data_IF_414283279394
#
_entry.id   IF_414283279394
#
_cell.length_a   1.000
_cell.length_b   1.000
_cell.length_c   1.000
_cell.angle_alpha   90.00
_cell.angle_beta   90.00
_cell.angle_gamma   90.00
#
_symmetry.space_group_name_H-M   'P 1'
#
loop_
_entity.id
_entity.type
_entity.pdbx_description
1 polymer ?
#
# COMPACT_ATOMS: atom_id res chain seq x y z
N UNK A 1 -18.98 4.52 3.98
CA UNK A 1 -18.62 4.39 5.08
C UNK A 1 -19.40 5.49 6.46
N UNK A 2 -19.91 5.15 7.19
CA UNK A 2 -20.65 6.16 7.93
C UNK A 2 -20.39 7.21 8.74
N UNK A 3 -20.32 8.44 8.31
CA UNK A 3 -19.69 9.92 9.27
C UNK A 3 -18.64 9.75 9.07
N UNK A 4 -17.57 9.60 7.99
CA UNK A 4 -16.48 9.78 7.74
C UNK A 4 -16.45 10.63 6.33
N UNK A 5 -17.82 11.42 6.03
CA UNK A 5 -17.65 11.76 4.07
C UNK A 5 -16.66 12.80 4.14
N UNK A 6 -16.53 13.93 5.41
CA UNK A 6 -15.51 14.61 5.01
C UNK A 6 -13.84 14.03 4.98
N UNK A 7 -13.82 13.68 6.12
CA UNK A 7 -12.56 12.30 5.62
C UNK A 7 -11.95 11.96 4.06
N UNK A 8 -13.19 11.37 3.28
CA UNK A 8 -12.86 10.41 2.40
C UNK A 8 -12.98 11.59 1.57
N UNK A 9 -13.37 13.10 1.84
CA UNK A 9 -13.21 13.84 0.56
C UNK A 9 -11.71 14.65 0.26
N UNK A 10 -11.31 15.02 1.84
CA UNK A 10 -9.95 15.39 2.06
C UNK A 10 -9.09 13.97 1.78
N UNK A 11 -9.23 12.82 1.78
CA UNK A 11 -8.21 11.83 1.02
C UNK A 11 -8.19 11.98 -0.65
N UNK A 12 -9.19 12.06 -1.36
CA UNK A 12 -8.92 12.49 -2.05
C UNK A 12 -8.62 13.73 -2.64
N UNK A 13 -9.26 15.03 -2.37
CA UNK A 13 -8.98 16.34 -2.90
C UNK A 13 -7.40 16.42 -2.33
N UNK A 14 -6.94 16.30 -1.60
CA UNK A 14 -5.27 16.69 -0.99
C UNK A 14 -4.41 15.81 -1.03
N UNK A 15 -5.07 14.37 -1.72
CA UNK A 15 -3.76 12.46 -1.53
C UNK A 15 -4.05 12.43 -2.77
N UNK A 16 -5.05 11.83 -3.25
CA UNK A 16 -5.45 11.30 -4.34
C UNK A 16 -4.83 12.15 -6.17
N UNK A 17 -6.33 13.11 -6.19
CA UNK A 17 -6.28 14.11 -7.31
C UNK A 17 -4.73 14.24 -7.49
N UNK A 18 -3.88 15.23 -6.44
CA UNK A 18 -2.57 15.67 -6.15
C UNK A 18 -1.76 14.50 -6.68
N UNK A 19 -1.90 13.40 -6.47
CA UNK A 19 -1.07 12.36 -6.98
C UNK A 19 -1.06 12.09 -7.94
N UNK A 20 -1.97 11.89 -8.79
CA UNK A 20 -2.85 11.53 -9.89
C UNK A 20 -2.09 12.39 -10.83
N UNK A 21 -2.01 13.86 -10.74
CA UNK A 21 -1.52 14.84 -11.55
C UNK A 21 -0.01 15.20 -11.21
N UNK A 22 0.54 13.68 -10.84
CA UNK A 22 1.97 13.73 -10.50
C UNK A 22 3.14 15.12 -9.63
N UNK A 23 1.91 15.75 -8.89
CA UNK A 23 2.75 16.53 -7.64
C UNK A 23 3.45 15.77 -6.56
N UNK A 24 4.35 16.30 -5.72
CA UNK A 24 5.28 16.26 -4.72
C UNK A 24 4.63 15.00 -4.05
N UNK A 25 3.56 15.13 -3.31
CA UNK A 25 2.53 13.99 -2.28
C UNK A 25 2.47 12.86 -3.04
N UNK A 26 2.69 12.52 -4.31
CA UNK A 26 2.78 11.05 -4.69
C UNK A 26 4.11 10.39 -4.31
N UNK A 27 4.98 10.97 -4.04
CA UNK A 27 6.80 10.95 -3.30
C UNK A 27 6.35 10.30 -2.06
N UNK A 28 5.38 10.43 -1.24
CA UNK A 28 5.04 10.34 0.13
C UNK A 28 4.32 9.39 0.91
N UNK A 29 4.68 8.70 1.67
CA UNK A 29 3.69 7.71 2.55
C UNK A 29 2.79 8.41 2.90
N UNK A 30 1.19 7.41 2.99
CA UNK A 30 -0.43 7.54 3.21
C UNK A 30 -0.34 7.22 4.24
N UNK A 31 -0.58 8.20 5.57
CA UNK A 31 -0.43 7.87 6.83
C UNK A 31 -1.92 8.11 7.28
N UNK A 32 -2.43 6.93 7.37
CA UNK A 32 -4.06 7.52 8.17
C UNK A 32 -3.82 7.19 9.70
N UNK A 33 -3.91 8.39 10.42
CA UNK A 33 -3.84 8.37 11.78
C UNK A 33 -5.14 8.85 12.08
N UNK A 34 -5.68 7.73 13.33
CA UNK A 34 -7.04 8.68 14.19
C UNK A 34 -7.09 7.46 15.20
N UNK A 35 -8.18 7.79 15.96
CA UNK A 35 -8.86 6.99 17.12
C UNK A 35 -8.87 4.74 16.62
N UNK A 36 -8.37 4.17 17.43
CA UNK A 36 -8.95 2.57 17.29
C UNK A 36 -10.35 2.41 17.10
N UNK A 37 -10.82 1.92 16.26
CA UNK A 37 -11.84 1.74 15.41
C UNK A 37 -12.45 3.10 14.66
N UNK A 38 -11.74 3.95 14.05
CA UNK A 38 -11.71 5.12 13.48
C UNK A 38 -11.98 4.31 12.03
N UNK A 39 -12.88 3.40 11.59
CA UNK A 39 -12.34 2.66 10.16
C UNK A 39 -11.59 3.09 9.08
N UNK A 40 -10.10 3.18 9.69
CA UNK A 40 -8.98 3.36 8.62
C UNK A 40 -8.75 2.21 8.37
N UNK A 41 -8.20 0.96 8.72
CA UNK A 41 -8.24 -0.08 7.76
C UNK A 41 -9.68 -0.48 7.34
N UNK A 42 -10.66 -0.05 7.59
CA UNK A 42 -12.26 -0.36 6.99
C UNK A 42 -11.78 0.84 5.05
N UNK A 43 -11.09 1.95 5.28
CA UNK A 43 -10.91 2.66 4.21
C UNK A 43 -9.80 2.02 3.17
N UNK A 44 -8.98 1.60 3.59
CA UNK A 44 -7.85 0.53 3.04
C UNK A 44 -8.29 -0.70 2.50
N UNK A 45 -9.25 -1.38 3.31
CA UNK A 45 -9.83 -2.37 2.81
C UNK A 45 -10.91 -1.76 1.18
N UNK A 46 -11.58 -1.20 1.49
CA UNK A 46 -12.46 -0.36 0.12
C UNK A 46 -11.78 -0.22 -0.85
N UNK A 47 -10.39 0.96 -0.36
CA UNK A 47 -9.42 1.39 -1.64
C UNK A 47 -8.71 -0.21 -2.67
N UNK A 48 -8.31 -1.34 -1.74
CA UNK A 48 -8.07 -2.66 -2.33
C UNK A 48 -9.01 -3.31 -2.90
N UNK A 49 -10.22 -3.74 -2.34
CA UNK A 49 -11.35 -3.68 -3.25
C UNK A 49 -11.47 -3.01 -4.41
N UNK A 50 -11.88 -1.89 -4.94
CA UNK A 50 -12.50 -0.65 -5.73
C UNK A 50 -11.28 -1.18 -6.80
N UNK A 51 -10.08 -0.83 -6.25
CA UNK A 51 -8.42 -1.17 -7.21
C UNK A 51 -9.17 -2.43 -7.96
N UNK A 52 -9.17 -3.53 -7.36
CA UNK A 52 -9.36 -4.64 -7.76
C UNK A 52 -10.67 -5.03 -8.67
N UNK A 53 -11.78 -4.12 -8.65
CA UNK A 53 -13.16 -4.38 -9.12
C UNK A 53 -12.49 -3.44 -10.69
N UNK A 54 -11.68 -2.28 -10.67
CA UNK A 54 -11.49 -1.64 -11.64
C UNK A 54 -10.21 -1.94 -12.77
N UNK A 55 -9.46 -2.78 -11.77
CA UNK A 55 -8.71 -3.34 -12.62
C UNK A 55 -9.24 -4.53 -13.78
N UNK A 56 -10.50 -4.96 -13.57
CA UNK A 56 -11.27 -5.75 -14.23
C UNK A 56 -12.13 -5.38 -15.50
N UNK A 57 -12.13 -3.86 -15.50
CA UNK A 57 -12.67 -3.02 -16.38
C UNK A 57 -11.59 -3.25 -17.87
N UNK A 58 -12.09 -2.39 -18.87
CA UNK A 58 -11.53 -2.34 -19.71
C UNK A 58 -10.45 -0.97 -19.58
N UNK A 59 -11.14 0.28 -18.70
CA UNK A 59 -10.83 1.33 -18.53
C UNK A 59 -9.55 1.15 -17.46
N UNK A 60 -9.89 0.15 -16.63
CA UNK A 60 -8.77 -0.25 -14.93
C UNK A 60 -7.72 -1.12 -15.97
N UNK A 61 -8.19 -1.59 -17.25
CA UNK A 61 -6.95 -3.04 -18.13
C UNK A 61 -5.63 -2.64 -18.01
N UNK A 62 -4.96 -3.61 -17.25
CA UNK A 62 -3.38 -3.48 -16.61
C UNK A 62 -2.64 -4.74 -17.48
N UNK A 63 -1.78 -4.16 -18.13
CA UNK A 63 -0.79 -5.55 -19.16
C UNK A 63 0.45 -5.37 -18.31
N UNK A 64 1.19 -6.67 -18.34
CA UNK A 64 2.55 -7.08 -17.58
C UNK A 64 2.93 -7.74 -18.68
N UNK A 65 4.70 -7.98 -18.75
CA UNK A 65 6.00 -8.64 -18.68
C UNK A 65 5.29 -10.33 -18.84
N UNK A 66 4.43 -10.93 -19.43
CA UNK A 66 4.21 -12.64 -19.48
C UNK A 66 5.16 -13.37 -18.78
N UNK A 67 5.30 -13.86 -17.58
CA UNK A 67 5.80 -14.50 -16.43
C UNK A 67 6.86 -13.78 -15.71
N UNK A 68 6.77 -12.63 -15.56
CA UNK A 68 7.19 -11.93 -14.66
C UNK A 68 6.74 -11.92 -13.32
N UNK A 69 7.57 -12.42 -12.35
CA UNK A 69 6.89 -12.52 -10.91
C UNK A 69 6.26 -11.45 -9.93
N UNK A 70 6.76 -10.30 -10.61
CA UNK A 70 6.62 -8.77 -10.84
C UNK A 70 5.88 -8.05 -11.12
N UNK A 71 5.03 -9.03 -12.26
CA UNK A 71 3.40 -7.77 -13.07
C UNK A 71 4.37 -6.89 -13.24
N UNK A 72 5.66 -6.94 -14.16
CA UNK A 72 5.91 -5.62 -14.55
C UNK A 72 5.60 -4.75 -15.68
N UNK A 73 5.60 -3.60 -16.05
CA UNK A 73 5.17 -2.86 -17.03
C UNK A 73 6.02 -2.82 -18.04
N UNK A 74 4.96 -3.58 -19.37
CA UNK A 74 5.80 -3.68 -20.60
C UNK A 74 6.48 -2.47 -21.44
N UNK A 75 5.78 -1.18 -20.83
CA UNK A 75 6.93 -0.07 -21.42
C UNK A 75 7.79 0.12 -20.65
N UNK A 76 8.54 -0.21 -19.96
CA UNK A 76 9.87 -0.83 -19.31
C UNK A 76 11.06 -1.47 -20.28
N UNK A 77 10.13 -2.16 -21.41
CA UNK A 77 11.13 -2.36 -22.50
C UNK A 77 11.84 -1.46 -23.68
N UNK A 78 10.86 -0.08 -23.60
CA UNK A 78 11.36 0.79 -24.13
C UNK A 78 12.41 1.21 -23.79
N UNK A 79 13.44 1.57 -24.58
CA UNK A 79 14.77 2.08 -24.17
C UNK A 79 15.34 3.57 -23.33
N UNK A 80 16.08 3.84 -22.69
CA UNK A 80 15.83 5.33 -22.20
C UNK A 80 15.73 6.25 -22.65
N UNK A 81 16.53 6.21 -24.13
CA UNK A 81 17.13 7.37 -24.90
C UNK A 81 15.58 7.63 -25.62
N UNK A 82 14.68 6.57 -26.48
CA UNK A 82 13.65 6.83 -26.87
C UNK A 82 12.08 7.07 -25.77
N UNK A 83 12.56 7.12 -24.88
CA UNK A 83 11.47 7.54 -23.73
C UNK A 83 10.90 8.97 -23.87
N UNK A 84 11.63 9.83 -24.31
CA UNK A 84 11.33 11.54 -24.64
C UNK A 84 10.35 11.59 -25.81
N UNK A 85 11.35 10.95 -26.90
CA UNK A 85 10.41 10.82 -27.88
C UNK A 85 9.04 10.57 -27.95
N UNK A 86 8.98 9.05 -27.14
CA UNK A 86 7.94 8.49 -27.09
C UNK A 86 6.69 9.48 -26.08
N UNK A 87 7.20 10.11 -25.25
CA UNK A 87 6.46 11.17 -24.45
C UNK A 87 5.45 12.13 -25.38
N UNK A 88 6.43 12.72 -26.05
CA UNK A 88 6.28 13.63 -27.23
C UNK A 88 4.76 13.26 -28.21
N UNK A 89 4.95 12.08 -28.31
CA UNK A 89 4.31 11.59 -29.30
C UNK A 89 2.73 10.74 -28.77
N UNK A 90 3.03 10.58 -27.50
CA UNK A 90 2.02 9.20 -27.01
C UNK A 90 1.28 9.95 -25.91
N UNK A 91 2.47 11.14 -24.99
CA UNK A 91 1.47 11.70 -24.20
C UNK A 91 2.00 10.93 -22.63
N UNK A 92 2.58 10.02 -22.32
CA UNK A 92 2.86 8.73 -21.50
C UNK A 92 4.12 8.86 -20.96
N UNK A 93 4.30 9.02 -20.48
CA UNK A 93 5.76 9.12 -19.16
C UNK A 93 6.46 7.64 -18.67
N UNK A 94 7.09 6.74 -18.86
CA UNK A 94 7.64 5.82 -18.34
C UNK A 94 8.64 5.91 -17.21
N UNK A 95 8.19 5.63 -15.93
CA UNK A 95 9.32 5.75 -14.92
C UNK A 95 9.61 4.50 -14.75
N UNK A 96 10.76 4.41 -13.92
CA UNK A 96 11.47 3.04 -13.14
C UNK A 96 12.30 2.37 -14.69
N UNK A 97 12.86 0.86 -14.54
CA UNK A 97 13.36 0.30 -15.53
C UNK A 97 13.02 -1.14 -15.24
N UNK A 98 13.75 -1.95 -16.43
CA UNK A 98 12.90 -2.98 -16.60
C UNK A 98 14.23 -3.77 -15.71
N UNK A 99 13.25 -4.96 -14.66
CA UNK A 99 13.88 -5.87 -13.72
C UNK A 99 14.91 -6.39 -14.24
N UNK A 100 15.87 -6.87 -13.34
CA UNK A 100 17.07 -7.62 -13.77
C UNK A 100 17.05 -8.80 -14.59
N UNK A 101 15.70 -9.53 -14.07
CA UNK A 101 14.88 -10.97 -14.39
C UNK A 101 14.33 -11.04 -16.29
N UNK A 102 13.47 -9.63 -16.26
CA UNK A 102 13.00 -9.50 -17.27
C UNK A 102 14.30 -9.11 -18.40
N UNK A 103 15.22 -8.05 -17.91
CA UNK A 103 16.57 -7.58 -18.58
C UNK A 103 17.40 -8.82 -18.94
N UNK A 104 17.63 -9.78 -18.31
CA UNK A 104 18.25 -11.39 -19.01
C UNK A 104 17.09 -12.04 -19.99
N UNK A 105 16.19 -12.06 -19.19
CA UNK A 105 14.89 -12.53 -20.14
C UNK A 105 15.19 -11.86 -21.93
N UNK A 106 14.63 -10.83 -21.69
CA UNK A 106 14.89 -9.85 -23.28
C UNK A 106 16.26 -10.40 -24.01
N UNK A 107 17.47 -10.53 -23.31
CA UNK A 107 18.47 -10.80 -24.21
C UNK A 107 18.56 -12.11 -24.44
N UNK A 108 18.44 -13.35 -23.30
CA UNK A 108 19.02 -14.54 -23.82
C UNK A 108 17.79 -15.24 -24.02
N UNK A 109 16.35 -14.78 -24.46
CA UNK A 109 15.04 -15.48 -25.00
C UNK A 109 14.57 -14.91 -26.32
N UNK A 110 14.95 -13.70 -25.94
CA UNK A 110 14.32 -12.69 -26.87
C UNK A 110 15.37 -11.99 -28.22
N UNK A 111 16.61 -12.07 -27.86
CA UNK A 111 18.16 -12.09 -28.60
C UNK A 111 17.97 -10.10 -28.68
N UNK A 112 17.22 -9.86 -27.47
CA UNK A 112 16.95 -8.03 -27.73
C UNK A 112 15.45 -7.29 -28.28
N UNK A 113 14.88 -8.34 -29.20
CA UNK A 113 14.16 -7.87 -29.62
C UNK A 113 12.43 -7.10 -28.51
N UNK A 114 12.15 -6.40 -28.74
CA UNK A 114 11.61 -6.13 -27.42
C UNK A 114 10.27 -6.42 -27.89
N UNK A 115 9.89 -6.28 -29.91
CA UNK A 115 8.79 -6.47 -30.40
C UNK A 115 8.44 -8.32 -30.04
N UNK A 116 9.05 -8.85 -29.77
CA UNK A 116 8.85 -10.19 -29.52
C UNK A 116 8.65 -10.55 -28.07
N UNK A 117 8.54 -9.98 -27.38
CA UNK A 117 8.20 -10.03 -25.63
C UNK A 117 6.75 -9.95 -25.58
N UNK A 118 6.39 -11.45 -24.93
CA UNK A 118 5.02 -11.58 -25.30
C UNK A 118 4.58 -11.16 -23.59
N UNK A 119 3.50 -10.52 -23.54
CA UNK A 119 2.54 -9.28 -22.96
C UNK A 119 1.33 -10.16 -22.17
N UNK A 120 0.52 -10.47 -21.07
CA UNK A 120 -0.91 -10.50 -21.13
C UNK A 120 -0.90 -9.73 -19.95
N UNK A 121 -2.39 -9.63 -19.95
CA UNK A 121 -3.48 -9.20 -19.00
C UNK A 121 -3.89 -9.59 -17.81
N UNK A 122 -3.31 -8.48 -16.60
CA UNK A 122 -3.78 -9.19 -15.22
C UNK A 122 -4.87 -8.21 -14.86
N UNK A 123 -5.30 -8.88 -13.68
CA UNK A 123 -6.13 -8.47 -12.55
C UNK A 123 -5.37 -8.30 -11.60
N UNK A 124 -5.71 -7.13 -10.71
CA UNK A 124 -5.42 -7.05 -9.23
C UNK A 124 -6.40 -7.77 -8.52
N UNK A 125 -5.43 -8.38 -7.53
CA UNK A 125 -6.25 -9.28 -6.19
C UNK A 125 -5.14 -9.76 -5.00
N UNK A 126 -5.54 -9.25 -4.22
CA UNK A 126 -5.59 -9.36 -2.65
C UNK A 126 -5.07 -10.90 -2.56
N UNK A 127 -5.94 -11.72 -2.58
CA UNK A 127 -5.87 -12.99 -2.20
C UNK A 127 -4.55 -13.90 -3.24
N UNK A 128 -4.18 -13.16 -4.49
CA UNK A 128 -3.55 -14.05 -5.04
C UNK A 128 -2.07 -12.93 -5.30
N UNK A 129 -1.91 -12.19 -4.55
CA UNK A 129 -1.14 -10.80 -4.80
C UNK A 129 -0.48 -10.87 -5.73
N UNK A 130 -1.32 -10.09 -6.42
CA UNK A 130 -1.30 -9.36 -7.43
C UNK A 130 -1.67 -7.64 -7.33
N UNK A 131 -0.41 -6.93 -7.47
CA UNK A 131 -0.91 -5.63 -7.33
C UNK A 131 -1.27 -5.22 -5.68
N UNK A 132 -1.90 -5.94 -5.13
CA UNK A 132 -2.11 -5.72 -3.62
C UNK A 132 -1.15 -6.35 -2.86
N UNK A 133 -0.10 -5.70 -1.89
CA UNK A 133 0.30 -6.65 -0.98
C UNK A 133 -0.19 -6.21 0.52
N UNK A 134 0.02 -6.81 1.34
CA UNK A 134 -0.38 -6.39 3.01
C UNK A 134 0.45 -6.84 3.72
N UNK A 135 1.04 -5.60 4.95
CA UNK A 135 2.53 -6.39 5.70
C UNK A 135 1.73 -6.07 6.93
N UNK A 136 2.54 -6.62 7.66
CA UNK A 136 1.62 -7.14 9.29
C UNK A 136 2.89 -6.72 10.50
N UNK A 137 3.84 -5.99 11.36
CA UNK A 137 4.58 -5.76 11.84
C UNK A 137 4.59 -7.19 12.89
N UNK A 138 5.79 -8.37 12.78
CA UNK A 138 5.77 -9.06 13.67
C UNK A 138 6.61 -8.68 14.60
N UNK A 139 7.46 -9.37 15.80
CA UNK A 139 8.50 -9.29 16.69
C UNK A 139 9.82 -8.43 16.05
N UNK A 140 9.84 -7.32 15.90
CA UNK A 140 11.22 -6.48 15.72
C UNK A 140 12.22 -7.44 15.36
N UNK A 141 12.36 -8.46 16.61
CA UNK A 141 14.02 -9.04 16.46
C UNK A 141 13.86 -10.01 15.49
N UNK A 142 12.61 -10.91 15.14
CA UNK A 142 12.24 -11.97 14.57
C UNK A 142 11.69 -11.26 12.73
N UNK A 143 11.90 -9.91 12.63
CA UNK A 143 10.88 -9.33 11.17
C UNK A 143 12.56 -9.26 10.23
N UNK A 144 12.28 -10.09 9.21
CA UNK A 144 13.35 -10.19 8.43
C UNK A 144 12.85 -9.15 6.98
N UNK A 145 13.80 -8.54 6.51
CA UNK A 145 13.45 -7.43 5.06
C UNK A 145 13.19 -8.15 4.00
N UNK A 146 13.63 -9.54 3.87
CA UNK A 146 13.29 -10.66 2.87
C UNK A 146 11.77 -10.40 2.52
N UNK A 147 10.50 -10.28 4.10
CA UNK A 147 9.56 -10.37 4.01
C UNK A 147 8.94 -8.84 2.66
N UNK A 148 9.69 -8.49 2.49
CA UNK A 148 9.18 -7.22 2.13
C UNK A 148 9.82 -6.96 0.63
N UNK A 149 10.82 -7.68 0.64
CA UNK A 149 12.09 -7.07 -0.67
C UNK A 149 12.51 -8.33 -1.71
N UNK A 150 11.84 -9.67 -0.85
CA UNK A 150 12.29 -10.58 -1.78
C UNK A 150 13.07 -11.38 -1.04
N UNK A 151 13.72 -12.63 -1.55
CA UNK A 151 14.72 -13.90 -0.91
C UNK A 151 15.38 -13.94 -2.33
N UNK A 152 17.12 -14.47 -1.82
CA UNK A 152 17.69 -15.37 -2.79
C UNK A 152 17.47 -16.72 -2.09
N UNK A 153 17.26 -17.73 -3.04
CA UNK A 153 17.15 -18.80 -2.85
C UNK A 153 18.56 -19.47 -2.98
N UNK A 154 19.34 -19.59 -1.97
CA UNK A 154 20.83 -20.95 -2.23
C UNK A 154 20.42 -21.77 -3.09
N UNK A 155 19.08 -22.77 -3.00
CA UNK A 155 19.26 -24.21 -3.61
C UNK A 155 19.87 -23.94 -4.92
N UNK A 156 19.36 -22.51 -5.46
CA UNK A 156 19.36 -22.21 -7.16
C UNK A 156 20.92 -21.86 -7.52
N UNK A 157 21.96 -21.57 -5.83
CA UNK A 157 23.16 -20.40 -6.23
C UNK A 157 24.24 -21.65 -6.68
N UNK A 158 23.99 -23.18 -6.62
CA UNK A 158 24.47 -24.11 -7.43
C UNK A 158 24.28 -24.37 -8.49
N UNK A 159 23.26 -24.17 -8.95
CA UNK A 159 23.37 -23.97 -10.66
C UNK A 159 23.67 -22.93 -11.39
N UNK A 160 23.22 -21.88 -11.13
CA UNK A 160 23.54 -21.02 -11.61
C UNK A 160 24.99 -19.78 -11.50
N UNK A 161 25.62 -20.17 -10.26
CA UNK A 161 26.99 -19.99 -10.24
C UNK A 161 27.39 -18.76 -9.26
N UNK A 162 25.87 -17.83 -9.07
CA UNK A 162 26.83 -16.58 -8.12
C UNK A 162 25.10 -16.14 -7.51
N UNK A 163 25.01 -15.46 -6.71
CA UNK A 163 24.17 -14.51 -5.60
C UNK A 163 23.30 -13.79 -6.24
N UNK A 164 24.32 -12.85 -7.13
CA UNK A 164 23.94 -11.78 -8.51
C UNK A 164 23.07 -12.27 -9.52
N UNK A 165 22.82 -13.59 -10.00
CA UNK A 165 22.21 -14.00 -10.85
C UNK A 165 20.53 -13.67 -10.70
N UNK A 166 20.12 -12.89 -10.88
CA UNK A 166 18.42 -12.78 -11.17
C UNK A 166 17.75 -14.09 -11.28
N UNK A 167 17.96 -15.37 -11.60
CA UNK A 167 17.39 -16.55 -11.16
C UNK A 167 17.20 -17.08 -9.73
N UNK A 168 18.44 -16.71 -9.71
CA UNK A 168 18.70 -16.83 -8.38
C UNK A 168 17.75 -16.50 -6.92
N UNK A 169 17.36 -15.11 -7.67
CA UNK A 169 16.42 -14.49 -6.69
C UNK A 169 15.05 -14.51 -6.75
N UNK A 170 14.37 -14.75 -5.94
CA UNK A 170 12.60 -14.69 -5.97
C UNK A 170 12.25 -13.47 -5.49
N UNK A 171 11.38 -12.99 -6.30
CA UNK A 171 10.63 -11.91 -5.73
C UNK A 171 9.07 -12.02 -5.72
N UNK A 172 9.01 -12.30 -3.96
CA UNK A 172 7.84 -12.96 -3.69
C UNK A 172 7.69 -12.23 -2.42
N UNK A 173 8.46 -10.68 -2.13
CA UNK A 173 8.21 -9.81 -1.13
C UNK A 173 6.89 -9.23 -1.38
N UNK A 174 6.49 -8.71 -0.71
CA UNK A 174 5.21 -7.49 -0.45
C UNK A 174 5.56 -6.76 -1.45
N UNK A 175 6.57 -6.00 -1.25
CA UNK A 175 6.49 -4.78 -2.31
C UNK A 175 7.01 -5.31 -3.83
N UNK A 176 6.97 -6.56 -4.20
CA UNK A 176 7.26 -7.08 -5.31
C UNK A 176 5.82 -7.32 -5.44
N UNK A 177 5.09 -7.96 -4.60
CA UNK A 177 3.93 -8.33 -5.18
C UNK A 177 2.98 -7.29 -5.31
N UNK A 178 2.87 -5.98 -4.24
CA UNK A 178 2.29 -4.93 -4.64
C UNK A 178 2.80 -3.91 -5.82
N UNK A 179 3.43 -3.91 -6.33
CA UNK A 179 4.13 -3.72 -7.57
C UNK A 179 2.58 -3.34 -8.51
N UNK A 180 2.75 -1.74 -8.98
CA UNK A 180 2.04 -1.26 -10.05
C UNK A 180 0.03 -1.18 -8.89
N UNK A 181 0.19 -1.38 -8.26
CA UNK A 181 -0.82 -1.20 -7.46
C UNK A 181 -0.43 -0.29 -5.37
N UNK A 182 -0.99 -1.33 -5.07
CA UNK A 182 -1.18 -0.85 -3.52
C UNK A 182 0.05 -1.86 -2.14
N UNK A 183 0.50 -0.88 -1.48
CA UNK A 183 0.84 -1.42 -0.37
C UNK A 183 0.39 -1.20 0.81
N UNK A 184 -0.12 -1.82 1.48
CA UNK A 184 -0.84 -1.89 2.43
C UNK A 184 0.30 -2.48 4.52
N UNK A 185 0.63 -0.94 5.09
CA UNK A 185 1.32 -1.27 6.53
C UNK A 185 0.36 -0.93 7.91
N UNK A 186 -0.10 -2.00 8.14
CA UNK A 186 -0.46 -2.58 9.13
C UNK A 186 0.48 -1.56 10.18
N UNK A 187 -0.07 -0.26 11.19
CA UNK A 187 0.76 -0.05 12.24
C UNK A 187 2.59 0.14 11.75
N UNK A 188 2.62 0.71 10.74
CA UNK A 188 3.97 0.72 10.40
C UNK A 188 4.87 1.46 10.99
N UNK A 189 4.54 2.03 12.22
CA UNK A 189 5.48 2.72 12.88
C UNK A 189 6.33 2.11 14.04
N UNK A 190 5.43 0.62 14.15
CA UNK A 190 6.38 0.00 14.85
C UNK A 190 7.50 -1.11 14.18
N UNK A 191 7.90 -0.36 12.80
CA UNK A 191 8.72 -1.27 11.96
C UNK A 191 10.56 -0.65 12.98
N UNK A 192 11.26 -1.50 12.80
CA UNK A 192 12.41 -0.98 12.66
C UNK A 192 12.68 -0.10 12.03
N UNK A 193 13.61 0.63 12.22
CA UNK A 193 13.66 2.40 11.34
C UNK A 193 14.40 1.68 9.60
N UNK A 194 15.53 0.80 9.65
CA UNK A 194 15.76 0.22 8.54
C UNK A 194 14.94 -0.33 7.44
N UNK A 195 13.41 -0.45 7.71
CA UNK A 195 12.35 -0.97 6.96
C UNK A 195 12.02 0.44 6.06
N UNK A 196 11.91 1.54 7.55
CA UNK A 196 11.07 2.82 7.19
C UNK A 196 12.62 3.41 6.16
N UNK A 197 13.67 3.76 6.15
CA UNK A 197 14.49 3.22 5.27
C UNK A 197 14.33 3.38 3.94
N UNK A 198 14.06 1.84 3.60
CA UNK A 198 13.91 1.30 2.86
C UNK A 198 12.71 1.71 1.72
N UNK A 199 11.65 2.39 2.57
CA UNK A 199 10.46 2.39 2.25
C UNK A 199 10.26 4.02 1.15
N UNK A 200 11.18 5.16 2.07
CA UNK A 200 11.71 5.95 1.50
C UNK A 200 12.28 6.19 0.07
N UNK A 201 13.11 5.27 0.08
CA UNK A 201 14.16 4.89 -1.19
C UNK A 201 12.79 4.64 -2.46
N UNK A 202 11.92 3.71 -2.06
CA UNK A 202 11.12 3.38 -2.66
C UNK A 202 10.07 4.11 -3.28
N UNK A 203 9.39 5.45 -2.41
CA UNK A 203 8.48 6.37 -2.48
C UNK A 203 9.16 7.82 -2.99
N UNK A 204 10.70 7.81 -2.99
CA UNK A 204 11.06 8.86 -3.88
C UNK A 204 11.54 8.51 -5.18
N UNK A 205 12.48 7.25 -5.05
CA UNK A 205 13.42 7.13 -6.14
C UNK A 205 12.48 6.14 -6.97
N UNK A 206 11.27 5.73 -7.00
CA UNK A 206 10.82 4.54 -7.59
C UNK A 206 11.51 3.15 -7.41
N UNK A 207 12.01 2.91 -6.66
CA UNK A 207 13.36 1.89 -6.61
C UNK A 207 13.28 1.24 -5.25
N UNK A 208 13.92 -0.08 -4.62
CA UNK A 208 14.65 -0.66 -3.52
C UNK A 208 15.50 -1.30 -3.63
N UNK A 209 16.22 -1.37 -2.82
CA UNK A 209 17.47 -2.26 -2.88
C UNK A 209 17.31 -3.61 -2.28
N UNK A 210 17.49 -4.57 -2.97
CA UNK A 210 17.10 -6.28 -2.50
C UNK A 210 18.45 -6.94 -2.29
N UNK A 211 18.86 -6.83 -0.63
CA UNK A 211 20.24 -7.99 0.23
C UNK A 211 21.27 -6.92 -1.54
N UNK A 212 22.44 -8.07 -1.99
CA UNK A 212 23.08 -7.53 -2.95
C UNK A 212 22.71 -7.68 -4.31
N UNK A 213 21.89 -7.36 -4.92
CA UNK A 213 20.95 -7.73 -5.90
C UNK A 213 21.17 -6.01 -6.30
N UNK A 214 20.84 -5.62 -8.00
CA UNK A 214 20.27 -4.36 -8.18
C UNK A 214 19.41 -3.95 -7.89
N UNK A 215 19.24 -2.48 -8.16
CA UNK A 215 17.93 -1.77 -7.47
C UNK A 215 16.72 -2.45 -8.20
N UNK A 216 15.68 -2.90 -7.51
CA UNK A 216 14.30 -3.14 -8.33
C UNK A 216 13.44 -2.03 -8.00
N UNK A 217 12.99 -1.71 -9.52
CA UNK A 217 11.98 -0.90 -9.48
C UNK A 217 10.94 -1.38 -9.40
N UNK A 218 9.72 -0.61 -8.60
CA UNK A 218 8.46 -0.89 -8.53
C UNK A 218 7.64 0.30 -8.35
N UNK A 219 6.35 0.96 -8.42
CA UNK A 219 5.36 1.70 -8.77
C UNK A 219 4.87 1.25 -8.03
N UNK A 220 4.17 1.78 -6.99
CA UNK A 220 2.65 1.27 -5.90
C UNK A 220 2.66 2.74 -4.69
N UNK A 221 1.09 2.56 -4.53
CA UNK A 221 0.80 3.38 -3.37
C UNK A 221 1.32 2.84 -2.17
N UNK A 222 1.92 3.60 -1.29
CA UNK A 222 2.16 3.17 0.13
C UNK A 222 1.41 3.41 1.11
N UNK A 223 0.33 2.74 1.62
CA UNK A 223 -0.97 3.19 2.43
C UNK A 223 -0.73 3.03 3.74
N UNK A 224 -0.42 3.19 4.88
CA UNK A 224 0.06 2.87 6.66
C UNK A 224 -0.96 3.26 7.42
N UNK A 225 -1.84 2.38 8.08
CA UNK A 225 -2.58 3.37 9.21
C UNK A 225 -2.22 2.90 10.72
N UNK A 226 -2.22 3.98 11.63
CA UNK A 226 -1.95 4.20 13.10
C UNK A 226 -2.75 4.62 14.08
N UNK A 227 -2.33 4.72 14.92
CA UNK A 227 -3.29 5.41 16.55
C UNK A 227 -2.28 6.32 16.65
N UNK A 228 -3.06 7.54 17.57
CA UNK A 228 -2.53 8.73 17.80
C UNK A 228 -1.39 8.03 18.93
N UNK A 229 -1.39 7.68 19.73
CA UNK A 229 -0.83 7.40 20.82
C UNK A 229 1.04 6.71 20.08
N UNK A 230 0.96 6.13 18.99
CA UNK A 230 1.97 5.41 18.80
C UNK A 230 2.51 6.60 17.33
N UNK A 231 1.94 7.49 16.36
CA UNK A 231 2.29 8.90 15.89
C UNK A 231 2.54 9.83 16.89
N UNK A 232 2.20 10.48 18.09
CA UNK A 232 3.09 10.75 18.90
C UNK A 232 3.93 10.45 18.90
N UNK A 233 4.28 9.19 19.32
CA UNK A 233 5.68 9.02 20.42
C UNK A 233 6.29 8.71 19.06
N UNK A 234 6.26 8.17 17.64
CA UNK A 234 6.87 8.47 16.88
C UNK A 234 7.22 9.26 16.28
N UNK A 235 6.98 10.66 16.21
CA UNK A 235 7.01 11.92 16.20
C UNK A 235 7.80 12.92 17.37
N UNK A 236 7.61 13.10 18.32
CA UNK A 236 8.40 12.99 19.09
C UNK A 236 10.40 12.40 19.20
N UNK A 237 10.13 11.39 18.85
CA UNK A 237 11.23 10.89 18.17
C UNK A 237 12.34 11.60 17.29
N UNK A 238 13.55 12.32 17.54
CA UNK A 238 14.70 12.90 16.93
C UNK A 238 14.74 11.83 15.75
N UNK A 239 15.11 10.50 16.05
CA UNK A 239 15.93 9.81 15.31
C UNK A 239 14.93 9.87 13.79
N UNK A 240 13.38 9.81 13.81
CA UNK A 240 12.77 9.45 13.36
C UNK A 240 12.63 11.01 11.78
N UNK A 241 12.93 12.17 12.51
CA UNK A 241 13.09 13.38 12.04
C UNK A 241 13.08 13.75 10.55
N UNK A 242 13.53 12.84 10.18
CA UNK A 242 14.25 12.83 8.45
C UNK A 242 12.82 12.15 7.68
N UNK A 243 12.06 11.24 8.31
CA UNK A 243 11.09 10.56 7.79
C UNK A 243 9.49 11.38 8.06
N UNK A 244 9.58 12.14 8.63
CA UNK A 244 8.05 13.28 9.05
C UNK A 244 8.51 14.03 7.39
N UNK A 245 9.11 14.17 6.65
CA UNK A 245 8.58 14.78 5.21
C UNK A 245 8.31 14.22 4.48
N UNK A 246 8.22 12.87 4.55
CA UNK A 246 8.40 11.64 3.60
C UNK A 246 6.99 10.93 3.94
N UNK A 247 5.87 11.43 5.18
CA UNK A 247 4.84 11.01 5.29
C UNK A 247 3.88 12.03 5.06
N UNK A 248 3.15 11.33 4.37
CA UNK A 248 1.73 12.79 5.01
C UNK A 248 0.48 11.68 5.60
N UNK A 249 0.30 12.56 6.65
CA UNK A 249 -0.61 12.48 7.80
C UNK A 249 -1.99 13.09 7.17
N UNK A 250 -2.94 11.73 7.10
CA UNK A 250 -4.34 12.45 6.76
C UNK A 250 -5.34 11.50 7.83
N UNK A 251 -5.70 12.53 8.84
CA UNK A 251 -6.57 12.34 10.43
C UNK A 251 -7.65 11.86 9.86
N UNK A 252 -8.24 10.84 10.60
CA UNK A 252 -9.39 10.23 10.49
C UNK A 252 -10.12 9.93 11.87
N UNK A 253 -10.95 10.86 11.91
CA UNK A 253 -11.43 10.92 13.63
C UNK A 253 -12.45 10.40 13.61
N UNK A 254 -13.07 10.09 15.19
CA UNK A 254 -14.44 9.05 15.12
C UNK A 254 -15.25 9.79 14.55
N UNK A 255 -16.49 9.35 14.58
CA UNK A 255 -17.47 9.53 13.70
C UNK A 255 -18.39 10.05 15.05
N UNK A 256 -19.02 11.50 14.81
CA UNK A 256 -19.56 12.44 15.64
C UNK A 256 -21.06 12.21 15.52
N UNK A 257 -21.71 11.78 14.28
CA UNK A 257 -23.03 11.84 14.07
C UNK A 257 -23.69 10.95 14.64
N UNK A 258 -24.41 11.37 15.33
CA UNK A 258 -25.59 9.61 16.21
C UNK A 258 -26.47 8.87 15.46
N UNK A 259 -27.27 9.77 14.09
CA UNK A 259 -27.62 9.21 12.97
C UNK A 259 -26.37 8.04 12.45
N UNK A 260 -25.44 8.51 12.25
CA UNK A 260 -24.19 7.51 11.11
C UNK A 260 -23.57 6.62 12.73
N UNK A 261 -23.66 6.37 13.70
CA UNK A 261 -22.92 5.32 14.39
C UNK A 261 -24.35 4.60 14.95
N UNK A 262 -25.36 4.91 15.12
CA UNK A 262 -26.99 3.84 15.13
C UNK A 262 -26.54 2.57 13.82
N UNK A 263 -26.66 3.71 12.39
CA UNK A 263 -26.32 2.66 11.36
C UNK A 263 -24.90 1.91 11.18
N UNK A 264 -23.60 2.29 12.13
CA UNK A 264 -22.60 1.49 12.13
C UNK A 264 -23.45 0.04 13.25
N UNK A 265 -23.93 0.16 14.42
CA UNK A 265 -24.46 -0.98 14.96
C UNK A 265 -25.73 -1.69 14.55
N UNK A 266 -26.36 -1.61 13.56
CA UNK A 266 -27.07 -1.56 13.14
C UNK A 266 -26.95 -2.80 11.95
N UNK A 267 -26.03 -2.22 11.24
CA UNK A 267 -24.60 -3.09 10.45
C UNK A 267 -24.20 -4.00 11.21
N UNK A 268 -23.36 -3.80 12.03
CA UNK A 268 -22.77 -5.00 13.20
C UNK A 268 -23.55 -5.85 13.86
N UNK A 269 -24.86 -5.45 13.89
CA UNK A 269 -25.25 -6.46 14.08
C UNK A 269 -26.43 -7.44 13.35
N UNK A 270 -26.50 -6.95 11.87
CA UNK A 270 -27.05 -8.01 10.98
C UNK A 270 -26.02 -8.75 10.68
N UNK A 271 -24.67 -8.60 10.22
CA UNK A 271 -23.58 -8.66 10.24
C UNK A 271 -23.04 -10.05 11.54
N UNK A 272 -23.50 -10.14 12.53
CA UNK A 272 -23.62 -10.67 13.74
C UNK A 272 -24.32 -12.21 13.69
N UNK A 273 -24.02 -13.11 14.60
CA UNK A 273 -24.82 -14.44 15.25
C UNK A 273 -25.79 -13.82 15.74
N UNK A 274 -26.12 -12.37 16.31
CA UNK A 274 -26.95 -11.76 17.11
C UNK A 274 -27.92 -11.29 16.39
N UNK A 275 -28.24 -11.08 15.28
CA UNK A 275 -29.24 -11.07 14.16
C UNK A 275 -30.71 -11.49 14.79
N UNK A 276 -31.06 -12.54 15.44
CA UNK A 276 -31.77 -12.93 15.63
C UNK A 276 -32.66 -12.19 17.01
N UNK A 277 -31.26 -11.65 17.95
CA UNK A 277 -31.92 -11.14 19.66
C UNK A 277 -33.00 -9.67 18.98
N UNK A 278 -33.60 -9.77 19.53
CA UNK A 278 -35.24 -8.57 20.05
C UNK A 278 -34.10 -7.65 20.57
N UNK A 279 -34.06 -6.23 20.18
CA UNK A 279 -34.09 -5.14 20.25
C UNK A 279 -34.61 -4.02 20.52
N UNK A 280 -35.19 -3.75 21.55
CA UNK A 280 -35.98 -2.58 22.07
C UNK A 280 -35.85 -1.18 20.95
N UNK A 281 -37.46 -0.55 20.54
CA UNK A 281 -36.57 0.57 20.20
C UNK A 281 -36.05 1.54 20.86
N UNK A 282 -35.25 2.71 20.00
CA UNK A 282 -34.60 3.20 20.45
C UNK A 282 -33.30 3.16 21.35
N UNK A 283 -33.25 1.40 21.38
CA UNK A 283 -31.64 1.17 22.19
C UNK A 283 -30.85 1.02 21.83
N UNK A 284 -30.27 0.80 19.93
CA UNK A 284 -29.06 1.69 19.69
C UNK A 284 -29.17 2.70 19.35
N UNK A 285 -30.62 4.17 19.16
CA UNK A 285 -29.93 5.05 19.09
C UNK A 285 -29.41 5.51 20.95
N UNK A 286 -30.02 5.43 21.57
CA UNK A 286 -29.59 5.70 23.38
C UNK A 286 -27.83 5.26 23.10
N UNK A 287 -27.29 4.11 22.45
CA UNK A 287 -25.73 3.67 22.58
C UNK A 287 -25.08 4.71 22.11
N UNK A 288 -25.80 4.82 20.91
CA UNK A 288 -25.04 5.87 20.05
C UNK A 288 -24.68 7.18 20.02
N UNK A 289 -26.31 7.63 20.72
CA UNK A 289 -25.85 9.05 21.73
C UNK A 289 -24.59 9.05 22.74
N UNK A 290 -24.72 7.92 23.65
CA UNK A 290 -23.88 7.64 24.66
C UNK A 290 -22.79 7.14 23.94
N UNK A 291 -22.16 6.96 22.98
CA UNK A 291 -21.04 6.68 22.37
C UNK A 291 -20.50 7.91 22.09
N UNK A 292 -21.03 9.03 20.92
CA UNK A 292 -21.06 10.19 20.73
C UNK A 292 -20.68 10.93 21.79
N UNK A 293 -21.11 10.96 22.97
CA UNK A 293 -20.94 11.84 24.04
C UNK A 293 -19.72 11.99 24.62
N UNK A 294 -18.95 10.23 24.96
CA UNK A 294 -18.08 9.80 25.10
C UNK A 294 -16.47 10.45 24.63
N UNK A 295 -17.02 10.95 22.92
CA UNK A 295 -16.04 11.03 22.12
C UNK A 295 -15.93 12.94 22.13
N UNK A 296 -17.06 13.67 22.72
CA UNK A 296 -17.12 14.74 22.46
C UNK A 296 -16.48 15.64 23.80
N UNK A 297 -16.08 15.20 24.80
CA UNK A 297 -14.88 15.42 26.07
C UNK A 297 -13.85 14.71 26.14
N UNK A 298 -12.80 15.55 25.98
CA UNK A 298 -11.76 14.72 26.53
C UNK A 298 -11.69 14.21 27.95
N UNK A 299 -11.50 13.13 28.34
CA UNK A 299 -11.70 12.55 29.93
C UNK A 299 -10.48 13.75 30.60
N UNK A 300 -11.10 14.30 31.52
CA UNK A 300 -10.09 15.40 32.50
C UNK A 300 -9.04 14.88 33.49
N UNK A 301 -9.17 13.13 33.45
CA UNK A 301 -8.53 12.55 34.42
C UNK A 301 -7.83 11.37 33.54
N UNK A 302 -6.37 11.23 33.62
CA UNK A 302 -5.22 10.44 32.82
C UNK A 302 -5.56 9.66 34.18
N UNK A 303 -5.74 8.16 32.55
CA UNK A 303 -5.89 6.54 33.40
C UNK A 303 -7.52 6.03 32.86
N UNK A 304 -8.45 7.14 32.84
CA UNK A 304 -9.82 6.02 32.61
C UNK A 304 -9.54 5.79 30.89
N UNK A 305 -9.19 4.76 30.72
CA UNK A 305 -9.31 3.85 29.46
C UNK A 305 -10.58 3.40 28.88
N UNK A 306 -11.47 3.42 27.87
CA UNK A 306 -12.54 2.15 27.61
C UNK A 306 -12.12 1.25 27.17
#
# INVERSE_FOLDING_TARGET
IFGLETAIERLVEEYFHPAARRLDVRKRILLLMGPVSGGKSTIVTLLKRGLEQFSRTDEGAVFAIKGCPMHEDPLHLIPHHLRNDFYEEYGIRIEGSLSPLNTMRLEQEYDGRIENVMIERITFSEDKRVGIGTFTPSDPKSQDIADLTGSIDFSTIGEFGSESDPRAYRFDGELNKANRGMMEFQEMLKLDEKFLWNLLSLTQEGNFKAGRFALISADELIVAHTNETEYRSFISNKKNEALHSRIIVMPIPYNLKVSQEELIYEKMIKESDMAHVHIAPHALKAAAIFSVLTRLEVPKKQGVDL
#
